data_IF_546071523062
#
_entry.id   IF_546071523062
#
_cell.length_a   1.000
_cell.length_b   1.000
_cell.length_c   1.000
_cell.angle_alpha   90.00
_cell.angle_beta   90.00
_cell.angle_gamma   90.00
#
_symmetry.space_group_name_H-M   'P 1'
#
loop_
_entity.id
_entity.type
_entity.pdbx_description
1 polymer ?
#
# COMPACT_ATOMS: atom_id res chain seq x y z
N UNK A 1 -14.48 11.66 28.68
CA UNK A 1 -13.75 10.59 27.95
C UNK A 1 -12.56 9.56 28.92
N UNK A 2 -12.72 8.31 28.09
CA UNK A 2 -11.58 7.54 28.86
C UNK A 2 -10.42 7.73 28.24
N UNK A 3 -9.29 7.95 28.77
CA UNK A 3 -8.10 7.80 27.53
C UNK A 3 -7.02 6.79 28.34
N UNK A 4 -6.02 6.80 26.89
CA UNK A 4 -5.14 5.19 27.28
C UNK A 4 -4.64 4.95 28.55
N UNK A 5 -4.29 5.92 29.22
CA UNK A 5 -3.55 5.55 30.66
C UNK A 5 -4.77 5.52 31.79
N UNK A 6 -5.80 5.60 31.52
CA UNK A 6 -7.49 5.03 32.63
C UNK A 6 -6.83 3.58 32.45
N UNK A 7 -6.51 3.26 31.30
CA UNK A 7 -6.89 1.49 31.03
C UNK A 7 -5.64 1.06 32.08
N UNK A 8 -6.68 -0.53 31.85
CA UNK A 8 -6.03 -1.77 32.72
C UNK A 8 -6.02 -2.86 32.34
N UNK A 9 -5.04 -2.59 31.33
CA UNK A 9 -5.50 -4.16 29.71
C UNK A 9 -4.50 -5.15 30.61
N UNK A 10 -4.91 -6.06 31.30
CA UNK A 10 -4.77 -7.32 32.21
C UNK A 10 -5.06 -8.25 31.49
N UNK A 11 -6.26 -8.57 30.73
CA UNK A 11 -6.64 -10.16 30.67
C UNK A 11 -6.38 -10.06 29.28
N UNK A 12 -5.44 -11.29 28.52
CA UNK A 12 -4.85 -11.52 27.30
C UNK A 12 -6.04 -12.68 26.67
N UNK A 13 -6.38 -12.03 25.62
CA UNK A 13 -7.51 -12.34 24.41
C UNK A 13 -6.70 -12.09 23.05
N UNK A 14 -7.69 -13.35 22.00
CA UNK A 14 -7.09 -12.84 20.35
C UNK A 14 -8.35 -12.06 20.00
N UNK A 15 -7.32 -10.60 19.27
CA UNK A 15 -7.64 -9.87 18.68
C UNK A 15 -6.98 -9.64 17.37
N UNK A 16 -8.20 -9.18 16.90
CA UNK A 16 -8.24 -9.32 15.02
C UNK A 16 -9.28 -10.99 14.84
N UNK A 17 -10.25 -10.28 13.88
CA UNK A 17 -11.54 -11.32 13.11
C UNK A 17 -11.08 -12.48 12.36
N UNK A 18 -9.92 -12.15 11.66
CA UNK A 18 -9.38 -12.56 10.23
C UNK A 18 -7.93 -13.44 11.04
N UNK A 19 -6.96 -12.81 11.39
CA UNK A 19 -5.36 -12.91 12.32
C UNK A 19 -5.51 -12.63 13.43
N UNK A 20 -6.07 -13.09 14.48
CA UNK A 20 -6.43 -13.08 15.80
C UNK A 20 -4.67 -13.13 16.07
N UNK A 21 -4.70 -12.00 16.81
CA UNK A 21 -3.07 -11.76 17.38
C UNK A 21 -3.11 -11.67 18.68
N UNK A 22 -2.23 -11.82 19.63
CA UNK A 22 -2.28 -11.80 21.05
C UNK A 22 -2.71 -10.52 21.78
N UNK A 23 -3.90 -9.81 22.22
CA UNK A 23 -3.59 -8.64 23.14
C UNK A 23 -4.23 -8.84 24.34
N UNK A 24 -3.80 -7.61 25.36
CA UNK A 24 -4.51 -7.19 26.23
C UNK A 24 -5.92 -6.44 26.40
N UNK A 25 -6.85 -6.77 27.01
CA UNK A 25 -7.69 -5.78 27.14
C UNK A 25 -8.06 -5.32 28.81
N UNK A 26 -8.57 -4.31 28.99
CA UNK A 26 -9.31 -3.79 30.20
C UNK A 26 -11.07 -4.56 30.46
N UNK A 27 -10.42 -5.56 31.50
CA UNK A 27 -12.63 -6.19 31.37
C UNK A 27 -12.97 -5.83 32.96
N UNK A 28 -12.32 -4.19 33.43
CA UNK A 28 -13.19 -4.01 34.62
C UNK A 28 -14.14 -3.37 34.22
N UNK A 29 -15.33 -3.70 35.43
CA UNK A 29 -16.82 -3.47 34.84
C UNK A 29 -16.98 -2.04 34.80
N UNK A 30 -16.38 -1.21 35.70
CA UNK A 30 -16.52 0.53 35.68
C UNK A 30 -15.91 1.00 34.42
N UNK A 31 -15.35 0.45 33.74
CA UNK A 31 -14.11 0.70 32.80
C UNK A 31 -15.40 0.86 31.52
N UNK A 32 -15.38 -0.79 31.44
CA UNK A 32 -16.87 -1.32 30.38
C UNK A 32 -17.85 -0.64 30.15
N UNK A 33 -18.52 -0.54 31.48
CA UNK A 33 -19.52 0.23 31.46
C UNK A 33 -20.03 1.71 30.86
N UNK A 34 -18.81 2.05 30.86
CA UNK A 34 -18.61 3.52 31.26
C UNK A 34 -18.45 3.67 29.68
N UNK A 35 -18.09 2.90 28.48
CA UNK A 35 -18.16 2.86 27.40
C UNK A 35 -19.17 2.67 26.37
N UNK A 36 -19.87 2.00 26.94
CA UNK A 36 -21.03 0.84 26.12
C UNK A 36 -22.19 -0.25 26.81
N UNK A 37 -21.70 0.48 28.32
CA UNK A 37 -23.34 -0.47 29.03
C UNK A 37 -22.84 -1.96 28.90
N UNK A 38 -21.81 -2.18 28.28
CA UNK A 38 -21.76 -4.16 28.27
C UNK A 38 -20.16 -4.26 29.55
N UNK A 39 -20.54 -5.26 30.07
CA UNK A 39 -19.49 -6.63 30.81
C UNK A 39 -19.04 -6.86 30.26
N UNK A 40 -17.44 -7.67 30.55
CA UNK A 40 -16.65 -8.62 29.67
C UNK A 40 -17.83 -10.07 30.36
N UNK A 41 -17.69 -10.64 29.17
CA UNK A 41 -18.64 -11.55 28.84
C UNK A 41 -19.75 -11.60 28.50
N UNK A 42 -20.58 -10.75 28.27
CA UNK A 42 -21.71 -10.09 27.85
C UNK A 42 -21.86 -10.94 26.80
N UNK A 43 -22.98 -11.57 26.41
CA UNK A 43 -23.33 -12.28 25.15
C UNK A 43 -24.01 -11.00 24.61
N UNK A 44 -24.25 -10.58 23.53
CA UNK A 44 -24.86 -9.58 22.40
C UNK A 44 -25.28 -10.44 21.28
N UNK A 45 -26.35 -9.85 20.32
CA UNK A 45 -26.97 -10.01 19.35
C UNK A 45 -26.96 -9.23 18.48
N UNK A 46 -27.09 -9.06 17.39
CA UNK A 46 -26.90 -7.65 16.33
C UNK A 46 -28.31 -7.73 15.75
N UNK A 47 -28.48 -7.02 14.56
CA UNK A 47 -30.06 -6.47 13.83
C UNK A 47 -29.96 -7.77 12.99
N UNK A 48 -28.76 -8.53 12.21
CA UNK A 48 -28.72 -9.77 11.74
C UNK A 48 -28.78 -10.92 12.22
N UNK A 49 -28.85 -11.02 13.50
CA UNK A 49 -28.88 -12.33 14.43
C UNK A 49 -27.50 -12.86 14.68
N UNK A 50 -26.33 -12.13 14.45
CA UNK A 50 -25.14 -12.55 14.68
C UNK A 50 -24.88 -12.27 16.00
N UNK A 51 -24.18 -13.54 16.98
CA UNK A 51 -23.89 -13.57 18.45
C UNK A 51 -22.55 -13.40 18.58
N UNK A 52 -22.16 -12.26 18.99
CA UNK A 52 -20.76 -11.56 19.85
C UNK A 52 -20.72 -11.73 21.40
N UNK A 53 -19.64 -11.99 21.85
CA UNK A 53 -19.57 -12.01 23.20
C UNK A 53 -18.48 -10.65 23.37
N UNK A 54 -18.67 -9.91 24.37
CA UNK A 54 -17.84 -8.76 25.20
C UNK A 54 -16.83 -9.34 25.56
N UNK A 55 -15.77 -8.86 24.76
CA UNK A 55 -14.16 -8.78 25.67
C UNK A 55 -13.66 -7.74 26.50
N UNK A 56 -13.87 -7.04 26.03
CA UNK A 56 -13.97 -5.40 26.86
C UNK A 56 -13.16 -4.38 26.35
N UNK A 57 -12.22 -3.34 26.67
CA UNK A 57 -11.72 -2.81 26.25
C UNK A 57 -10.25 -2.41 25.75
N UNK A 58 -10.26 -1.48 24.59
CA UNK A 58 -8.84 -1.67 24.12
C UNK A 58 -8.86 -0.46 23.35
N UNK A 59 -6.56 0.18 23.80
CA UNK A 59 -7.16 1.77 23.28
C UNK A 59 -6.68 1.37 21.26
N UNK A 60 -7.24 1.79 20.96
CA UNK A 60 -6.86 2.22 18.98
C UNK A 60 -6.03 3.37 19.07
N UNK A 61 -4.67 3.48 18.95
CA UNK A 61 -4.08 4.04 18.76
C UNK A 61 -4.29 5.04 17.57
N UNK A 62 -4.88 4.11 16.38
CA UNK A 62 -4.71 5.10 15.06
C UNK A 62 -5.92 6.29 15.12
N UNK A 63 -6.93 6.04 15.71
CA UNK A 63 -8.06 7.22 16.40
C UNK A 63 -8.05 8.11 16.94
N UNK A 64 -7.03 6.84 18.26
CA UNK A 64 -7.33 7.74 19.66
C UNK A 64 -8.00 8.00 20.30
N UNK A 65 -9.16 6.46 20.52
CA UNK A 65 -10.33 6.38 20.92
C UNK A 65 -10.16 5.14 22.03
N UNK A 66 -10.91 4.76 22.69
CA UNK A 66 -10.91 3.52 23.69
C UNK A 66 -12.30 3.21 22.57
N UNK A 67 -12.40 1.69 22.38
CA UNK A 67 -13.05 0.97 22.20
C UNK A 67 -13.58 -0.43 22.89
N UNK A 68 -14.79 -0.98 22.75
CA UNK A 68 -15.45 -2.00 22.98
C UNK A 68 -15.30 -3.02 22.16
N UNK A 69 -14.00 -4.24 22.30
CA UNK A 69 -14.08 -5.34 21.25
C UNK A 69 -15.20 -6.22 21.70
N UNK A 70 -15.31 -7.06 20.46
CA UNK A 70 -16.78 -8.18 20.90
C UNK A 70 -15.72 -9.39 20.04
N UNK A 71 -15.82 -10.88 20.21
CA UNK A 71 -15.64 -11.94 19.73
C UNK A 71 -17.28 -12.43 19.09
N UNK A 72 -17.03 -12.15 17.63
CA UNK A 72 -18.25 -12.53 17.09
C UNK A 72 -17.99 -14.46 16.83
N UNK A 73 -19.10 -15.12 17.10
CA UNK A 73 -19.36 -16.67 17.19
C UNK A 73 -18.87 -16.58 15.67
N UNK A 74 -17.88 -18.15 15.19
CA UNK A 74 -17.07 -18.21 14.34
C UNK A 74 -15.89 -17.59 13.74
N UNK A 75 -15.43 -16.63 14.34
CA UNK A 75 -14.47 -15.49 14.20
C UNK A 75 -12.95 -16.00 14.88
N UNK A 76 -12.04 -15.84 14.59
CA UNK A 76 -10.52 -16.63 15.47
C UNK A 76 -10.06 -15.44 16.35
N UNK A 77 -10.80 -14.31 16.57
CA UNK A 77 -10.55 -13.37 17.57
C UNK A 77 -11.73 -12.16 17.59
N UNK A 78 -11.47 -11.32 18.81
CA UNK A 78 -12.06 -10.28 18.91
C UNK A 78 -11.79 -9.28 17.85
N UNK A 79 -13.15 -8.59 17.69
CA UNK A 79 -13.18 -7.34 16.53
C UNK A 79 -14.12 -6.29 17.10
N UNK A 80 -13.68 -4.63 16.45
CA UNK A 80 -14.76 -3.56 17.07
C UNK A 80 -15.89 -2.96 15.93
N UNK A 81 -17.03 -3.41 16.72
CA UNK A 81 -18.35 -2.81 15.83
C UNK A 81 -18.58 -1.50 15.29
N UNK A 82 -18.71 -1.11 14.53
CA UNK A 82 -19.00 0.70 14.11
C UNK A 82 -19.74 1.25 15.35
N UNK A 83 -19.22 2.33 15.69
CA UNK A 83 -19.92 3.70 16.50
C UNK A 83 -21.72 3.11 16.58
N UNK A 84 -22.20 3.49 15.20
CA UNK A 84 -23.77 3.43 15.26
C UNK A 84 -24.58 2.37 15.51
N UNK A 85 -23.25 1.17 15.17
CA UNK A 85 -23.89 -0.37 15.52
C UNK A 85 -23.83 -0.43 17.36
N UNK A 86 -23.04 0.29 17.92
CA UNK A 86 -22.58 -0.13 19.14
C UNK A 86 -23.69 0.46 19.95
N UNK A 87 -24.46 1.79 20.11
CA UNK A 87 -25.26 1.99 20.32
C UNK A 87 -26.83 2.02 20.11
N UNK A 88 -26.99 1.38 19.37
CA UNK A 88 -27.90 1.47 18.03
C UNK A 88 -28.89 0.19 17.92
N UNK A 89 -27.70 -1.03 17.78
CA UNK A 89 -27.97 -2.07 16.99
C UNK A 89 -27.75 -3.76 18.12
N UNK A 90 -26.81 -3.40 19.14
CA UNK A 90 -26.65 -4.95 19.57
C UNK A 90 -27.18 -4.76 21.04
N UNK A 91 -28.04 -6.05 21.10
CA UNK A 91 -29.08 -6.53 22.59
C UNK A 91 -28.28 -7.66 23.13
N UNK A 92 -28.06 -7.32 24.54
CA UNK A 92 -27.63 -8.28 25.60
C UNK A 92 -28.58 -9.17 25.58
N UNK A 93 -28.53 -10.52 25.47
CA UNK A 93 -29.01 -11.98 25.34
C UNK A 93 -28.91 -12.62 26.30
N UNK A 94 -27.54 -12.51 27.01
CA UNK A 94 -26.78 -13.40 28.05
C UNK A 94 -25.50 -12.99 28.60
N UNK A 95 -25.40 -14.16 29.29
CA UNK A 95 -23.64 -14.07 29.58
C UNK A 95 -23.14 -15.73 29.33
N UNK A 96 -21.29 -15.03 29.03
CA UNK A 96 -20.42 -16.33 28.51
C UNK A 96 -19.30 -16.29 29.32
N UNK A 97 -18.84 -17.05 30.06
CA UNK A 97 -17.19 -17.28 30.91
C UNK A 97 -16.83 -16.66 29.27
N UNK A 98 -15.73 -16.22 29.44
CA UNK A 98 -14.42 -15.86 28.59
C UNK A 98 -13.27 -16.44 29.02
N UNK A 99 -12.85 -17.77 28.65
CA UNK A 99 -11.26 -17.58 29.02
C UNK A 99 -9.83 -16.85 28.71
N UNK A 100 -9.85 -16.44 29.99
CA UNK A 100 -8.21 -15.66 29.30
C UNK A 100 -7.35 -17.15 28.22
N UNK A 101 -6.60 -16.28 27.31
CA UNK A 101 -5.38 -16.82 26.38
C UNK A 101 -4.30 -16.65 26.90
N UNK A 102 -3.01 -17.35 26.48
CA UNK A 102 -1.85 -16.87 26.37
C UNK A 102 -1.29 -16.14 25.69
N UNK A 103 0.00 -15.85 25.98
CA UNK A 103 0.25 -15.46 24.49
C UNK A 103 0.62 -16.44 23.69
N UNK A 104 1.12 -17.55 24.30
CA UNK A 104 2.22 -19.02 23.49
C UNK A 104 0.66 -19.35 22.74
N UNK A 105 -0.82 -19.14 22.79
CA UNK A 105 -1.90 -19.74 22.79
C UNK A 105 -2.00 -19.06 21.67
N UNK A 106 -1.93 -18.01 20.89
CA UNK A 106 -2.28 -17.09 19.80
C UNK A 106 -1.08 -16.33 18.58
N UNK A 107 -0.11 -16.57 19.11
CA UNK A 107 1.25 -16.05 18.13
C UNK A 107 1.53 -17.58 17.43
N UNK A 108 0.48 -17.24 16.22
CA UNK A 108 0.90 -17.90 15.07
C UNK A 108 -0.12 -17.03 13.84
N UNK A 109 -1.15 -16.79 14.35
CA UNK A 109 -2.16 -15.78 13.56
C UNK A 109 -1.56 -14.06 13.85
N UNK A 110 -1.15 -13.22 13.22
CA UNK A 110 -1.50 -11.94 13.15
C UNK A 110 -1.97 -10.82 12.65
N UNK A 111 -2.66 -9.81 12.42
CA UNK A 111 -3.19 -9.09 11.76
C UNK A 111 -2.83 -7.62 12.58
N UNK A 112 -2.04 -7.00 12.32
CA UNK A 112 -1.44 -5.77 11.74
C UNK A 112 -1.16 -4.88 13.34
N UNK A 113 -1.79 -4.64 13.89
CA UNK A 113 -1.97 -3.84 15.27
C UNK A 113 -1.42 -3.97 16.59
N UNK A 114 -0.55 -2.99 16.53
CA UNK A 114 0.40 -2.78 18.03
C UNK A 114 1.32 -3.73 17.37
N UNK A 115 2.43 -3.41 17.31
CA UNK A 115 3.71 -3.70 17.19
C UNK A 115 3.86 -5.37 16.77
N UNK A 116 4.21 -5.42 15.44
CA UNK A 116 4.26 -6.48 14.89
C UNK A 116 6.04 -6.29 15.65
N UNK A 117 6.63 -6.34 16.57
CA UNK A 117 7.77 -6.76 17.17
C UNK A 117 8.71 -7.39 16.28
N UNK A 118 8.23 -8.25 15.84
CA UNK A 118 9.02 -9.66 15.23
C UNK A 118 9.25 -8.95 13.68
N UNK A 119 8.16 -8.62 12.68
CA UNK A 119 7.77 -8.28 11.56
C UNK A 119 8.54 -7.27 10.75
N UNK A 120 8.38 -6.23 12.15
CA UNK A 120 8.76 -4.61 11.54
C UNK A 120 9.89 -4.38 12.47
N UNK A 121 10.48 -5.65 13.16
CA UNK A 121 11.85 -5.74 13.63
C UNK A 121 12.85 -6.10 11.87
N UNK A 122 11.91 -7.17 11.74
CA UNK A 122 12.71 -7.73 10.71
C UNK A 122 12.71 -6.67 9.25
N UNK A 123 11.97 -6.15 9.18
CA UNK A 123 11.80 -5.37 8.42
C UNK A 123 12.78 -3.81 8.40
N UNK A 124 13.05 -3.63 9.18
CA UNK A 124 13.84 -2.59 10.11
C UNK A 124 15.41 -3.28 10.02
N UNK A 125 15.46 -4.39 10.28
CA UNK A 125 17.18 -5.26 10.35
C UNK A 125 17.67 -5.77 8.74
N UNK A 126 16.62 -5.55 7.89
CA UNK A 126 16.52 -6.25 6.54
C UNK A 126 18.36 -5.89 6.57
N UNK A 127 19.28 -6.84 6.38
CA UNK A 127 20.47 -6.81 5.64
C UNK A 127 20.45 -7.91 4.19
N UNK A 128 19.93 -7.74 3.05
CA UNK A 128 20.17 -8.40 2.12
C UNK A 128 21.17 -9.26 1.53
N UNK A 129 21.31 -10.55 1.60
CA UNK A 129 22.80 -10.83 1.32
C UNK A 129 22.60 -11.50 -0.05
N UNK A 130 21.44 -12.10 -0.96
CA UNK A 130 21.09 -12.00 -1.93
C UNK A 130 20.31 -11.24 -2.67
N UNK A 131 20.56 -11.63 -3.86
CA UNK A 131 19.67 -11.36 -5.02
C UNK A 131 19.06 -11.96 -5.76
N UNK A 132 17.43 -11.80 -6.09
CA UNK A 132 16.65 -12.96 -6.57
C UNK A 132 15.70 -12.57 -7.30
N UNK A 133 15.05 -13.47 -8.58
CA UNK A 133 14.49 -13.21 -9.39
C UNK A 133 12.92 -13.72 -8.72
N UNK A 134 11.79 -13.11 -8.58
CA UNK A 134 10.55 -12.76 -8.39
C UNK A 134 9.90 -13.34 -9.58
N UNK A 135 8.22 -13.61 -9.19
CA UNK A 135 7.83 -14.62 -10.17
C UNK A 135 7.36 -13.71 -11.56
N UNK A 136 7.22 -11.91 -11.43
CA UNK A 136 6.94 -11.04 -11.89
C UNK A 136 8.68 -11.02 -12.57
N UNK A 137 9.79 -11.31 -12.35
CA UNK A 137 10.43 -11.35 -13.37
C UNK A 137 11.81 -10.07 -12.87
N UNK A 138 11.44 -9.49 -11.64
CA UNK A 138 12.10 -8.84 -10.79
C UNK A 138 13.10 -9.07 -10.03
N UNK A 139 14.53 -8.59 -9.97
CA UNK A 139 15.17 -8.95 -8.94
C UNK A 139 14.69 -8.17 -7.80
N UNK A 140 14.97 -8.73 -6.69
CA UNK A 140 15.11 -8.29 -5.15
C UNK A 140 15.80 -8.29 -4.34
N UNK A 141 16.34 -7.89 -3.62
CA UNK A 141 16.87 -7.79 -2.23
C UNK A 141 16.33 -8.82 -1.07
N UNK A 142 17.14 -10.12 -1.30
CA UNK A 142 16.82 -11.17 0.19
C UNK A 142 17.43 -11.27 1.27
N UNK A 143 16.97 -11.25 2.08
CA UNK A 143 17.71 -11.53 3.50
C UNK A 143 17.81 -12.84 3.52
N UNK A 144 18.77 -13.40 3.93
CA UNK A 144 18.72 -15.56 3.97
C UNK A 144 19.55 -15.61 5.33
N UNK A 145 19.66 -14.97 6.25
CA UNK A 145 19.73 -15.20 7.82
C UNK A 145 18.86 -15.62 8.86
N UNK A 146 19.56 -17.13 9.42
CA UNK A 146 18.59 -17.94 10.07
C UNK A 146 17.74 -17.10 10.94
N UNK A 147 18.44 -15.92 11.43
CA UNK A 147 18.01 -15.12 12.42
C UNK A 147 16.81 -14.76 12.26
N UNK A 148 16.63 -14.31 10.84
CA UNK A 148 15.34 -13.27 10.31
C UNK A 148 14.32 -14.25 9.71
N UNK A 149 14.36 -15.69 8.99
CA UNK A 149 13.76 -16.17 8.94
C UNK A 149 12.71 -17.00 10.46
N UNK A 150 13.57 -17.16 11.45
CA UNK A 150 13.30 -17.55 12.84
C UNK A 150 12.16 -16.19 13.15
N UNK A 151 12.23 -15.58 12.93
CA UNK A 151 11.02 -14.40 13.51
C UNK A 151 9.56 -14.18 12.87
N UNK A 152 9.48 -15.34 11.52
CA UNK A 152 8.22 -15.91 11.53
C UNK A 152 8.21 -17.44 11.76
N UNK A 153 8.40 -17.56 13.24
CA UNK A 153 8.68 -18.84 13.82
C UNK A 153 7.66 -20.04 12.73
N UNK A 154 8.52 -19.86 11.71
CA UNK A 154 8.49 -21.16 10.87
C UNK A 154 9.45 -22.37 11.44
N UNK A 155 9.86 -23.52 11.42
CA UNK A 155 10.43 -24.37 11.43
C UNK A 155 11.59 -24.68 9.87
N UNK A 156 11.91 -23.48 9.54
CA UNK A 156 12.53 -23.46 8.24
C UNK A 156 13.60 -22.91 8.36
N UNK A 157 14.99 -22.73 7.50
CA UNK A 157 15.89 -22.56 7.01
C UNK A 157 15.79 -21.99 5.22
N UNK A 158 16.38 -21.02 5.43
CA UNK A 158 16.92 -20.39 3.35
C UNK A 158 17.23 -21.76 3.11
N UNK A 159 16.97 -22.10 1.62
CA UNK A 159 17.52 -23.64 0.75
C UNK A 159 16.24 -25.01 1.37
N UNK A 160 16.11 -24.29 2.79
CA UNK A 160 15.15 -25.77 2.68
C UNK A 160 13.17 -26.12 1.89
N UNK A 161 13.65 -27.72 0.94
CA UNK A 161 12.63 -27.60 0.28
C UNK A 161 11.50 -28.26 0.66
N UNK A 162 10.51 -27.32 0.61
CA UNK A 162 9.12 -28.01 1.49
C UNK A 162 8.45 -28.65 0.30
N UNK A 163 7.71 -29.77 0.79
CA UNK A 163 6.51 -30.40 0.14
C UNK A 163 5.44 -30.08 0.75
N UNK A 164 4.34 -29.61 -0.07
CA UNK A 164 2.93 -29.93 -0.01
C UNK A 164 2.54 -30.80 0.61
N UNK A 165 2.06 -31.46 1.44
CA UNK A 165 1.55 -33.12 1.73
C UNK A 165 0.15 -32.99 0.68
N UNK A 166 -0.90 -31.98 0.31
CA UNK A 166 -2.17 -32.26 -0.44
C UNK A 166 -1.67 -32.55 -1.86
N UNK A 167 -1.20 -31.72 -2.62
CA UNK A 167 -0.97 -31.92 -4.27
C UNK A 167 0.91 -32.35 -4.15
N UNK A 168 1.26 -32.20 -3.19
CA UNK A 168 2.76 -33.25 -3.38
C UNK A 168 3.72 -31.69 -3.76
N UNK A 169 3.29 -30.50 -4.25
CA UNK A 169 3.49 -29.22 -4.80
C UNK A 169 5.20 -29.19 -4.17
N UNK A 170 6.36 -28.85 -4.75
CA UNK A 170 7.58 -28.60 -4.00
C UNK A 170 8.06 -26.71 -4.04
N UNK A 171 8.31 -26.14 -2.83
CA UNK A 171 8.50 -24.66 -2.93
C UNK A 171 10.46 -24.49 -2.25
N UNK A 172 11.22 -23.99 -1.94
CA UNK A 172 12.07 -23.62 -1.59
C UNK A 172 12.27 -22.62 -0.72
N UNK A 173 12.43 -22.58 0.48
CA UNK A 173 12.66 -21.50 1.13
C UNK A 173 13.64 -20.11 1.00
N UNK A 174 14.04 -19.50 0.24
CA UNK A 174 14.55 -18.66 0.00
C UNK A 174 15.32 -17.28 1.05
N UNK A 175 14.00 -16.93 1.43
CA UNK A 175 14.38 -15.77 2.73
C UNK A 175 13.18 -15.32 3.11
N UNK A 176 13.50 -13.55 3.51
CA UNK A 176 13.04 -12.66 4.01
C UNK A 176 13.28 -11.59 3.16
N UNK A 177 12.18 -11.17 2.85
CA UNK A 177 12.38 -9.83 1.71
C UNK A 177 11.21 -8.95 2.16
N UNK A 178 11.19 -7.26 1.87
CA UNK A 178 10.11 -6.49 1.84
C UNK A 178 9.96 -6.10 0.41
N UNK A 179 8.24 -6.65 -0.02
CA UNK A 179 7.76 -6.13 -1.91
C UNK A 179 8.24 -4.68 -1.38
N UNK A 180 9.32 -3.96 -2.59
CA UNK A 180 9.21 -2.69 -2.75
C UNK A 180 7.89 -2.11 -2.80
N UNK A 181 7.11 -2.57 -3.74
CA UNK A 181 5.64 -2.24 -3.94
C UNK A 181 4.99 -1.72 -3.29
N UNK A 182 4.64 -2.71 -2.13
CA UNK A 182 3.83 -2.70 -0.75
C UNK A 182 4.67 -1.83 0.39
N UNK A 183 6.44 -1.12 0.23
CA UNK A 183 6.66 -0.55 1.06
C UNK A 183 6.10 0.58 0.69
N UNK A 184 6.49 1.18 -0.80
CA UNK A 184 5.92 2.32 -1.08
C UNK A 184 4.34 2.29 -0.92
N UNK A 185 3.45 1.78 -1.63
CA UNK A 185 2.09 1.88 -1.50
C UNK A 185 2.05 1.95 0.06
N UNK A 186 2.56 1.47 1.35
CA UNK A 186 2.13 1.90 3.06
C UNK A 186 2.75 3.37 2.74
N UNK A 187 3.75 3.42 2.71
CA UNK A 187 4.25 4.83 2.78
C UNK A 187 3.12 6.22 2.61
N UNK A 188 2.90 5.92 0.97
CA UNK A 188 1.59 6.74 0.18
C UNK A 188 0.10 6.43 0.69
N UNK A 189 -0.06 5.21 1.66
CA UNK A 189 -1.15 5.01 2.37
C UNK A 189 -1.53 5.78 3.84
N UNK A 190 -0.09 5.94 4.42
CA UNK A 190 0.17 6.24 6.21
C UNK A 190 -0.20 7.62 6.03
N UNK A 191 -0.11 7.93 4.86
CA UNK A 191 -0.70 9.63 4.80
C UNK A 191 -1.94 10.04 4.82
N UNK A 192 -2.82 8.80 4.63
CA UNK A 192 -4.18 9.18 4.67
C UNK A 192 -5.32 8.08 5.03
N UNK A 193 -5.04 7.42 5.56
CA UNK A 193 -5.85 6.47 7.04
C UNK A 193 -4.91 5.55 7.21
N UNK A 194 -5.23 5.94 8.83
CA UNK A 194 -4.52 4.96 9.65
C UNK A 194 -4.27 3.36 9.48
N UNK A 195 -4.89 2.90 8.19
CA UNK A 195 -4.89 1.29 7.74
C UNK A 195 -3.54 1.24 7.12
N UNK A 196 -2.87 0.33 7.71
CA UNK A 196 -1.21 -0.61 7.21
C UNK A 196 -2.20 -1.06 5.75
N UNK A 197 -1.37 -0.93 5.15
CA UNK A 197 -1.50 -1.86 3.86
C UNK A 197 -0.51 -2.68 4.01
N UNK A 198 -1.52 -4.20 3.88
CA UNK A 198 -1.34 -5.40 3.45
C UNK A 198 -0.23 -5.48 2.28
N UNK A 199 1.46 -6.48 3.03
CA UNK A 199 2.51 -6.74 2.26
C UNK A 199 3.37 -5.30 2.42
N UNK A 200 3.31 -4.38 3.45
CA UNK A 200 4.47 -3.76 3.44
C UNK A 200 5.44 -3.92 4.89
N UNK A 201 5.34 -5.08 4.92
CA UNK A 201 5.81 -5.48 5.81
C UNK A 201 6.66 -6.90 5.36
N UNK A 202 7.68 -7.03 6.08
CA UNK A 202 8.67 -8.16 5.98
C UNK A 202 8.04 -9.25 5.74
N UNK A 203 8.23 -10.20 4.30
CA UNK A 203 7.63 -11.41 4.33
C UNK A 203 8.60 -12.69 4.08
N UNK A 204 8.21 -13.72 3.70
CA UNK A 204 8.58 -14.85 3.79
C UNK A 204 9.10 -15.34 2.35
N UNK A 205 9.52 -15.54 1.27
CA UNK A 205 9.53 -15.78 -0.13
C UNK A 205 10.22 -17.21 -0.21
N UNK A 206 9.18 -17.94 -1.32
CA UNK A 206 9.17 -19.20 -1.77
C UNK A 206 9.41 -19.38 -3.10
N UNK A 207 10.13 -20.06 -3.39
CA UNK A 207 10.62 -20.60 -5.16
C UNK A 207 9.64 -21.59 -5.71
N UNK A 208 8.76 -21.95 -6.07
CA UNK A 208 7.89 -23.00 -6.51
C UNK A 208 8.48 -23.74 -7.36
N UNK A 209 9.00 -25.38 -7.69
CA UNK A 209 9.75 -25.69 -8.91
C UNK A 209 8.66 -25.60 -9.79
N UNK A 210 9.68 -25.22 -10.99
CA UNK A 210 8.83 -24.96 -12.49
C UNK A 210 8.18 -23.28 -12.56
N UNK A 211 8.29 -22.87 -11.49
CA UNK A 211 8.07 -21.30 -11.49
C UNK A 211 9.41 -20.71 -11.98
N UNK A 212 9.31 -19.23 -12.65
CA UNK A 212 10.75 -18.66 -13.20
C UNK A 212 10.91 -17.42 -12.18
N UNK A 213 10.68 -17.86 -10.88
CA UNK A 213 11.16 -16.84 -9.18
C UNK A 213 9.82 -16.96 -7.98
N UNK A 214 10.90 -16.18 -7.59
CA UNK A 214 10.35 -16.76 -5.87
C UNK A 214 9.03 -15.46 -5.55
N UNK A 215 8.02 -15.99 -5.04
CA UNK A 215 6.47 -15.31 -4.47
C UNK A 215 6.32 -15.91 -2.79
N UNK A 216 5.62 -14.78 -2.49
CA UNK A 216 5.06 -15.03 -1.16
C UNK A 216 3.69 -16.33 -1.22
N UNK A 217 3.81 -16.91 -0.22
CA UNK A 217 2.76 -17.78 0.12
C UNK A 217 1.68 -17.63 0.93
N UNK A 218 1.06 -16.75 0.60
CA UNK A 218 0.38 -16.57 1.92
C UNK A 218 -0.73 -18.05 2.17
N UNK A 219 -1.11 -18.78 1.80
CA UNK A 219 -1.91 -20.24 2.84
C UNK A 219 -0.63 -20.82 3.45
N UNK A 220 0.72 -20.30 3.52
CA UNK A 220 1.99 -21.47 4.24
C UNK A 220 1.35 -21.21 5.83
N UNK A 221 1.35 -19.78 5.95
CA UNK A 221 1.44 -18.82 7.30
C UNK A 221 -0.25 -19.45 8.14
N UNK A 222 -0.92 -20.22 7.33
CA UNK A 222 -2.23 -20.36 8.11
C UNK A 222 -2.34 -21.91 8.29
N UNK A 223 -1.34 -22.47 7.63
CA UNK A 223 -1.25 -24.17 7.46
C UNK A 223 -0.01 -24.79 7.58
N UNK A 224 0.52 -24.32 8.93
CA UNK A 224 2.05 -24.60 8.55
C UNK A 224 2.37 -26.00 8.72
N UNK A 225 1.67 -26.87 9.60
CA UNK A 225 1.31 -28.34 9.84
C UNK A 225 1.24 -29.26 8.41
N UNK A 226 0.85 -28.56 7.13
CA UNK A 226 0.55 -29.20 5.62
C UNK A 226 1.75 -29.25 5.25
N UNK A 227 3.06 -28.67 5.63
CA UNK A 227 4.48 -28.73 4.72
C UNK A 227 5.19 -29.30 5.47
N UNK A 228 6.25 -30.19 4.94
CA UNK A 228 6.96 -30.81 5.61
C UNK A 228 8.29 -30.56 4.39
N UNK A 229 9.42 -30.28 5.49
CA UNK A 229 10.83 -30.12 4.83
C UNK A 229 11.49 -31.52 4.35
N UNK A 230 11.46 -31.76 3.21
CA UNK A 230 12.14 -33.28 1.95
C UNK A 230 13.45 -33.09 2.00
N UNK A 231 13.94 -31.78 2.18
CA UNK A 231 15.71 -31.92 1.77
C UNK A 231 15.94 -30.40 1.93
N UNK A 232 17.11 -30.04 1.74
CA UNK A 232 18.18 -28.86 1.62
C UNK A 232 18.88 -28.33 -0.01
N UNK A 233 18.54 -27.35 -0.95
CA UNK A 233 19.39 -26.89 -1.80
C UNK A 233 19.97 -25.75 -1.26
N UNK A 234 21.20 -25.51 -2.03
CA UNK A 234 21.76 -23.68 -1.98
C UNK A 234 20.81 -22.91 -2.42
N UNK A 235 20.70 -22.13 -1.97
CA UNK A 235 19.95 -20.69 -3.00
C UNK A 235 20.88 -20.05 -3.37
N UNK A 236 21.15 -19.91 -4.63
CA UNK A 236 22.14 -19.14 -5.26
C UNK A 236 21.63 -17.78 -6.03
N UNK A 237 22.38 -16.84 -5.97
CA UNK A 237 21.54 -15.39 -6.77
C UNK A 237 21.44 -15.88 -8.21
N UNK A 238 20.33 -15.45 -8.58
CA UNK A 238 19.42 -15.33 -10.02
C UNK A 238 20.20 -14.10 -10.62
N UNK A 239 20.78 -14.29 -11.64
CA UNK A 239 20.92 -13.31 -12.73
C UNK A 239 19.95 -12.38 -13.36
N UNK A 240 19.89 -10.96 -13.27
CA UNK A 240 19.06 -10.37 -13.96
C UNK A 240 19.49 -10.71 -14.91
N UNK A 241 18.38 -11.03 -16.45
CA UNK A 241 18.09 -10.95 -17.66
C UNK A 241 18.77 -9.87 -17.61
N UNK A 242 19.52 -9.50 -19.35
CA UNK A 242 20.56 -8.22 -19.41
C UNK A 242 19.83 -6.92 -20.15
N UNK A 243 18.36 -7.05 -20.08
CA UNK A 243 17.72 -6.06 -20.15
C UNK A 243 16.61 -5.61 -19.06
N UNK A 244 16.65 -6.12 -17.67
CA UNK A 244 16.20 -6.14 -16.67
C UNK A 244 17.01 -4.75 -16.09
N UNK A 245 16.83 -3.21 -16.49
CA UNK A 245 17.04 -2.18 -16.49
C UNK A 245 17.25 -2.00 -14.46
N UNK A 246 18.26 -1.03 -14.47
CA UNK A 246 18.57 -0.19 -13.41
C UNK A 246 17.98 -0.63 -12.30
N UNK A 247 18.23 -0.69 -11.11
CA UNK A 247 17.96 -1.81 -9.98
C UNK A 247 17.20 -0.14 -9.33
N UNK A 248 16.39 0.05 -8.03
CA UNK A 248 15.82 1.03 -7.63
C UNK A 248 17.08 2.23 -6.86
N UNK A 249 18.38 0.98 -6.29
CA UNK A 249 19.22 1.95 -5.79
C UNK A 249 20.04 1.86 -6.59
N UNK A 250 20.11 1.65 -7.17
CA UNK A 250 21.22 1.93 -9.01
C UNK A 250 20.59 3.35 -9.45
N UNK A 251 19.32 3.24 -9.08
CA UNK A 251 19.01 4.25 -10.36
C UNK A 251 18.68 5.37 -9.18
N UNK A 252 18.61 5.41 -7.85
CA UNK A 252 18.87 6.57 -6.51
C UNK A 252 20.55 6.76 -6.55
N UNK A 253 21.50 6.04 -6.93
CA UNK A 253 22.44 6.32 -6.82
C UNK A 253 23.20 7.21 -7.71
N UNK A 254 22.33 6.84 -9.59
CA UNK A 254 22.90 7.70 -10.72
C UNK A 254 22.23 9.34 -10.08
N UNK A 255 20.94 9.25 -10.01
CA UNK A 255 20.42 10.25 -9.52
C UNK A 255 20.79 11.28 -8.97
N UNK A 256 21.78 10.64 -7.65
CA UNK A 256 22.78 11.19 -6.35
C UNK A 256 23.92 12.05 -7.28
N UNK A 257 24.07 11.36 -7.96
CA UNK A 257 26.00 11.81 -9.01
C UNK A 257 25.00 13.03 -10.00
N UNK A 258 24.07 13.20 -10.65
CA UNK A 258 23.28 14.51 -10.89
C UNK A 258 23.67 15.69 -10.21
N UNK A 259 23.80 15.80 -8.92
CA UNK A 259 23.17 17.03 -8.36
C UNK A 259 24.34 17.81 -9.05
N UNK A 260 23.53 19.08 -9.46
CA UNK A 260 24.62 20.53 -9.46
C UNK A 260 25.10 19.82 -11.26
N UNK A 261 24.54 18.93 -11.72
CA UNK A 261 25.12 19.01 -13.40
C UNK A 261 23.55 18.80 -14.19
N UNK A 262 22.41 18.84 -13.63
CA UNK A 262 21.13 18.82 -14.31
C UNK A 262 21.41 20.35 -15.21
N UNK A 263 20.89 20.38 -16.69
CA UNK A 263 20.61 20.89 -17.48
C UNK A 263 18.83 21.80 -17.26
N UNK A 264 18.54 22.24 -16.31
CA UNK A 264 17.34 22.49 -16.24
C UNK A 264 16.49 23.92 -17.14
N UNK A 265 16.67 23.34 -18.18
CA UNK A 265 16.28 24.41 -19.29
C UNK A 265 14.66 24.56 -19.95
N UNK A 266 14.06 23.47 -19.43
CA UNK A 266 12.46 23.16 -19.96
C UNK A 266 11.76 23.54 -18.89
N UNK A 267 11.13 25.06 -18.85
CA UNK A 267 9.93 24.89 -17.83
C UNK A 267 9.00 24.33 -17.72
N UNK A 268 8.20 24.38 -16.71
CA UNK A 268 6.85 23.49 -16.49
C UNK A 268 6.25 23.65 -15.45
N UNK A 269 4.92 23.89 -15.19
CA UNK A 269 3.85 23.90 -14.01
C UNK A 269 4.45 22.89 -12.78
N UNK A 270 4.97 23.44 -11.68
CA UNK A 270 5.07 22.70 -10.67
C UNK A 270 3.92 22.46 -9.53
N UNK A 271 4.12 21.12 -8.86
CA UNK A 271 3.20 21.47 -7.93
C UNK A 271 1.46 21.07 -8.26
N UNK A 272 0.38 21.67 -6.56
CA UNK A 272 -0.60 21.96 -6.76
C UNK A 272 -1.16 22.73 -6.99
N UNK A 273 -0.24 23.99 -6.69
CA UNK A 273 -0.32 25.14 -6.78
C UNK A 273 -0.18 25.76 -8.26
N UNK A 274 -1.50 26.40 -8.42
CA UNK A 274 -1.30 27.09 -10.08
C UNK A 274 -0.29 28.60 -10.37
N UNK A 275 0.63 28.29 -10.72
CA UNK A 275 1.69 29.81 -11.34
C UNK A 275 3.37 29.61 -10.76
N UNK A 276 3.49 28.14 -9.91
CA UNK A 276 4.98 27.71 -9.85
C UNK A 276 5.39 26.79 -11.04
N UNK A 277 5.91 27.95 -11.99
CA UNK A 277 7.38 26.89 -12.91
C UNK A 277 8.53 26.64 -12.32
N UNK A 278 8.79 25.63 -12.37
CA UNK A 278 10.43 25.06 -12.16
C UNK A 278 10.63 24.56 -13.67
N UNK A 279 12.01 24.91 -13.25
CA UNK A 279 13.01 24.02 -14.51
C UNK A 279 12.96 22.64 -14.60
N UNK A 280 13.15 21.89 -15.52
CA UNK A 280 13.71 20.60 -15.47
C UNK A 280 14.69 19.63 -16.87
N UNK A 281 15.60 19.15 -16.70
CA UNK A 281 16.38 18.30 -17.43
C UNK A 281 15.13 17.73 -18.34
N UNK A 282 15.02 18.01 -20.09
CA UNK A 282 14.10 16.68 -20.18
C UNK A 282 15.45 16.06 -21.40
N UNK A 283 16.78 16.37 -21.10
CA UNK A 283 17.64 15.67 -22.65
C UNK A 283 17.28 14.03 -22.44
N UNK A 284 17.13 13.06 -24.05
CA UNK A 284 16.62 12.40 -23.92
C UNK A 284 17.52 11.36 -23.17
N UNK A 285 18.19 11.36 -23.69
CA UNK A 285 19.78 9.59 -23.32
C UNK A 285 19.75 10.00 -21.89
N UNK A 286 19.52 10.97 -21.44
CA UNK A 286 19.77 11.34 -20.20
C UNK A 286 18.49 10.72 -19.04
N UNK A 287 17.65 10.84 -19.57
CA UNK A 287 15.69 10.84 -18.63
C UNK A 287 15.85 8.80 -19.35
N UNK A 288 16.25 8.66 -20.38
CA UNK A 288 16.00 7.06 -20.86
C UNK A 288 17.12 6.20 -19.71
N UNK A 289 18.04 6.87 -19.80
CA UNK A 289 19.32 6.44 -18.98
C UNK A 289 18.55 5.74 -17.53
N UNK A 290 17.94 6.87 -16.91
CA UNK A 290 17.79 6.16 -15.48
C UNK A 290 16.18 6.21 -15.32
N UNK A 291 15.64 6.18 -16.36
CA UNK A 291 13.85 5.84 -16.13
C UNK A 291 13.67 4.79 -17.28
N UNK A 292 14.48 4.46 -17.99
CA UNK A 292 14.04 3.65 -19.09
C UNK A 292 13.18 4.48 -20.36
N UNK A 293 12.92 5.65 -20.28
CA UNK A 293 11.98 6.13 -21.05
C UNK A 293 12.27 7.39 -21.59
N UNK A 294 11.46 7.77 -22.31
CA UNK A 294 12.03 9.57 -22.79
C UNK A 294 10.69 10.71 -22.36
N UNK A 295 11.39 11.58 -22.26
CA UNK A 295 10.59 12.85 -21.81
C UNK A 295 9.63 13.04 -22.67
N UNK A 296 8.27 12.86 -22.45
CA UNK A 296 6.88 12.50 -22.95
C UNK A 296 6.50 11.20 -23.33
N UNK A 297 7.02 10.26 -22.74
CA UNK A 297 6.17 9.19 -23.01
C UNK A 297 5.18 8.66 -21.66
N UNK A 298 3.60 8.78 -21.70
CA UNK A 298 3.16 8.13 -21.13
C UNK A 298 3.40 6.87 -20.80
N UNK A 299 2.99 6.43 -19.73
CA UNK A 299 2.80 4.95 -18.96
C UNK A 299 1.52 4.88 -17.93
N UNK A 300 1.28 3.94 -17.98
CA UNK A 300 -0.23 3.46 -17.01
C UNK A 300 0.66 2.57 -15.69
N UNK A 301 0.29 2.61 -14.70
CA UNK A 301 0.58 1.79 -13.59
C UNK A 301 -0.43 0.38 -13.85
N UNK A 302 -0.16 -0.68 -13.51
CA UNK A 302 -0.65 -1.81 -13.52
C UNK A 302 -1.76 -1.69 -12.64
N UNK A 303 -1.88 -1.36 -11.50
CA UNK A 303 -2.58 -0.99 -9.91
C UNK A 303 -3.37 -0.46 -10.55
N UNK A 304 -3.47 1.02 -11.03
CA UNK A 304 -4.45 2.03 -11.73
C UNK A 304 -4.16 1.99 -12.93
N UNK A 305 -5.06 1.16 -13.59
CA UNK A 305 -5.03 1.21 -15.09
C UNK A 305 -5.57 2.57 -16.19
N UNK A 306 -6.36 2.98 -15.03
CA UNK A 306 -6.97 4.25 -15.45
C UNK A 306 -6.44 5.76 -14.85
N UNK A 307 -5.03 5.27 -14.74
CA UNK A 307 -4.15 6.36 -14.33
C UNK A 307 -2.99 6.50 -15.39
N UNK A 308 -2.89 7.56 -16.04
CA UNK A 308 -1.96 7.91 -17.33
C UNK A 308 -0.85 9.14 -16.46
N UNK A 309 0.22 8.56 -16.70
CA UNK A 309 1.10 9.37 -16.04
C UNK A 309 2.42 10.03 -16.82
N UNK A 310 1.94 10.91 -17.54
CA UNK A 310 3.46 11.67 -18.54
C UNK A 310 4.64 11.83 -17.93
N UNK A 311 5.59 11.06 -18.49
CA UNK A 311 7.11 11.48 -18.23
C UNK A 311 7.73 13.02 -17.92
N UNK A 312 7.73 13.61 -17.38
CA UNK A 312 8.14 15.17 -17.38
C UNK A 312 9.70 15.63 -17.65
N UNK A 313 10.34 15.06 -16.94
CA UNK A 313 12.02 15.24 -17.04
C UNK A 313 12.63 14.87 -15.44
N UNK A 314 13.75 15.33 -15.17
CA UNK A 314 14.81 15.00 -14.11
C UNK A 314 15.03 16.71 -13.79
N UNK A 315 14.55 17.11 -12.21
CA UNK A 315 14.24 18.04 -11.31
C UNK A 315 15.47 17.87 -10.25
N UNK A 316 15.78 18.79 -9.56
CA UNK A 316 16.06 18.83 -8.13
C UNK A 316 15.07 19.45 -7.53
N UNK A 317 14.82 18.68 -6.11
CA UNK A 317 13.84 18.78 -5.33
C UNK A 317 14.31 20.01 -4.33
N UNK A 318 13.31 20.65 -3.66
CA UNK A 318 13.95 21.35 -2.13
C UNK A 318 14.30 20.71 -1.68
N UNK A 319 15.21 19.85 -1.46
CA UNK A 319 16.09 19.26 -0.72
C UNK A 319 17.73 19.32 -1.85
N UNK A 320 17.28 19.96 -2.71
CA UNK A 320 18.57 19.62 -3.73
C UNK A 320 18.70 18.10 -4.37
N UNK A 321 17.96 17.69 -4.06
CA UNK A 321 18.07 15.89 -4.45
C UNK A 321 17.63 15.89 -5.89
N UNK A 322 18.16 15.45 -7.01
CA UNK A 322 17.84 14.96 -8.71
C UNK A 322 16.35 13.90 -8.17
N UNK A 323 15.07 14.51 -9.05
CA UNK A 323 14.41 13.28 -8.44
C UNK A 323 13.69 13.58 -9.90
N UNK A 324 12.46 12.19 -10.25
CA UNK A 324 11.68 12.23 -11.79
C UNK A 324 10.45 12.79 -11.23
N UNK A 325 10.28 13.53 -12.07
CA UNK A 325 8.65 14.35 -12.13
C UNK A 325 7.90 13.50 -13.56
N UNK A 326 6.59 13.76 -12.67
CA UNK A 326 5.38 13.12 -13.64
C UNK A 326 4.84 13.53 -13.79
N UNK A 327 3.48 14.31 -14.33
CA UNK A 327 2.26 14.58 -15.10
C UNK A 327 0.95 13.71 -15.10
N UNK A 328 -0.04 13.72 -13.71
CA UNK A 328 -0.99 12.90 -13.77
C UNK A 328 -2.08 13.11 -14.86
N UNK A 329 -2.33 12.47 -15.72
CA UNK A 329 -3.80 13.24 -16.91
C UNK A 329 -4.91 13.30 -16.31
N UNK A 330 -5.15 11.88 -15.81
CA UNK A 330 -6.32 11.98 -15.19
C UNK A 330 -6.84 12.40 -13.49
N UNK A 331 -6.28 12.85 -13.12
CA UNK A 331 -6.28 13.47 -11.69
C UNK A 331 -7.27 14.69 -11.46
N UNK A 332 -8.39 14.45 -10.85
CA UNK A 332 -9.56 15.59 -10.86
C UNK A 332 -8.99 16.79 -10.14
N UNK A 333 -8.74 17.84 -11.41
CA UNK A 333 -8.02 18.93 -10.90
C UNK A 333 -6.97 19.42 -9.50
N UNK A 334 -6.73 18.53 -9.30
CA UNK A 334 -6.10 18.72 -8.14
C UNK A 334 -4.56 18.52 -8.52
N UNK A 335 -3.79 18.18 -9.32
CA UNK A 335 -2.83 18.35 -9.85
C UNK A 335 -2.52 19.35 -11.27
N UNK A 336 -2.41 20.72 -11.63
CA UNK A 336 -2.30 21.19 -12.60
C UNK A 336 -0.77 21.19 -13.55
N UNK A 337 0.09 20.71 -12.77
CA UNK A 337 1.82 20.20 -13.19
C UNK A 337 2.37 18.98 -12.76
N UNK A 338 3.28 19.37 -13.00
CA UNK A 338 4.09 18.18 -13.10
C UNK A 338 4.69 18.32 -10.78
N UNK A 339 4.06 16.48 -10.58
CA UNK A 339 4.16 16.27 -9.05
C UNK A 339 5.58 15.55 -9.51
N UNK A 340 5.65 14.93 -8.02
CA UNK A 340 6.56 13.36 -7.41
C UNK A 340 5.76 12.70 -7.27
N UNK A 341 6.01 11.99 -7.86
CA UNK A 341 5.92 9.89 -7.53
C UNK A 341 7.08 9.03 -6.69
N UNK A 342 6.94 9.30 -5.22
CA UNK A 342 7.83 9.31 -4.53
C UNK A 342 7.58 7.82 -4.22
N UNK A 343 8.93 6.87 -4.41
CA UNK A 343 9.32 5.61 -4.53
C UNK A 343 8.98 5.21 -6.66
N UNK A 344 8.93 5.82 -7.07
CA UNK A 344 8.15 5.25 -8.94
C UNK A 344 9.11 4.56 -9.39
N UNK A 345 11.16 3.95 -8.44
CA UNK A 345 11.56 3.27 -8.99
C UNK A 345 11.29 1.82 -8.92
N UNK A 346 10.74 1.83 -7.62
CA UNK A 346 10.54 0.50 -6.72
C UNK A 346 8.91 -0.17 -7.77
N UNK A 347 8.27 1.12 -8.42
CA UNK A 347 7.48 0.37 -9.20
C UNK A 347 7.50 0.75 -11.28
N UNK A 348 9.12 1.05 -11.36
CA UNK A 348 8.60 1.28 -12.72
C UNK A 348 8.65 0.12 -13.31
N UNK A 349 8.55 -0.92 -13.23
CA UNK A 349 8.59 -2.20 -14.05
C UNK A 349 6.92 -2.46 -13.79
N UNK A 350 6.41 -2.02 -12.76
CA UNK A 350 4.79 -2.05 -12.61
C UNK A 350 4.39 -0.78 -14.14
N UNK A 351 4.70 0.09 -14.41
CA UNK A 351 4.48 0.89 -15.34
C UNK A 351 5.02 0.59 -16.94
N UNK A 352 4.05 0.53 -17.59
CA UNK A 352 4.14 0.06 -19.34
C UNK A 352 3.69 1.51 -20.07
N UNK A 353 4.64 1.21 -20.73
CA UNK A 353 4.43 2.31 -21.99
C UNK A 353 3.37 1.92 -22.54
N UNK A 354 2.35 3.48 -22.49
CA UNK A 354 1.31 3.27 -23.40
C UNK A 354 0.94 3.20 -25.17
N UNK A 355 2.59 3.62 -25.40
CA UNK A 355 3.03 3.83 -26.96
C UNK A 355 2.81 5.33 -26.86
N UNK A 356 2.14 5.95 -26.11
CA UNK A 356 1.45 7.26 -26.69
C UNK A 356 3.02 8.13 -26.30
N UNK A 357 3.32 9.36 -26.61
CA UNK A 357 4.13 10.78 -26.29
C UNK A 357 3.23 11.51 -26.19
N UNK A 358 3.61 12.75 -25.34
CA UNK A 358 3.15 13.96 -25.55
C UNK A 358 4.26 14.91 -25.96
N UNK A 359 3.80 15.73 -26.47
CA UNK A 359 4.68 17.30 -26.73
C UNK A 359 4.50 18.32 -25.40
N UNK A 360 5.76 18.07 -24.64
CA UNK A 360 5.58 18.90 -23.35
C UNK A 360 5.23 20.67 -23.21
N UNK A 361 6.17 20.65 -24.45
CA UNK A 361 5.75 22.29 -24.51
C UNK A 361 3.93 22.75 -25.13
N UNK A 362 3.14 21.66 -25.69
CA UNK A 362 1.87 21.54 -26.03
C UNK A 362 1.30 20.90 -24.63
N UNK A 363 1.51 20.38 -23.90
CA UNK A 363 1.20 19.97 -22.64
C UNK A 363 1.34 21.13 -21.61
N UNK A 364 2.33 22.02 -21.71
CA UNK A 364 2.40 22.91 -20.98
C UNK A 364 1.75 24.46 -21.02
N UNK A 365 0.96 24.54 -22.25
CA UNK A 365 0.89 25.24 -22.74
C UNK A 365 -1.02 25.43 -22.45
N UNK A 366 -1.34 24.06 -22.47
CA UNK A 366 -2.41 23.35 -21.82
C UNK A 366 -2.86 23.70 -20.43
N UNK A 367 -1.79 23.67 -20.14
CA UNK A 367 -2.02 23.62 -18.49
C UNK A 367 -1.47 25.13 -17.83
N UNK A 368 -1.07 26.00 -18.95
CA UNK A 368 -1.36 27.43 -18.96
C UNK A 368 -2.58 28.19 -18.71
N UNK A 369 -3.05 27.47 -20.18
CA UNK A 369 -4.15 28.20 -20.91
C UNK A 369 -5.66 27.77 -19.91
N UNK A 370 -5.35 26.72 -18.63
CA UNK A 370 -6.45 26.65 -18.08
C UNK A 370 -6.22 27.47 -17.40
N UNK A 371 -6.11 28.72 -17.51
CA UNK A 371 -6.88 30.10 -17.24
C UNK A 371 -8.34 29.50 -16.86
N UNK A 372 -9.48 29.89 -15.63
CA UNK A 372 -10.80 29.70 -15.86
C UNK A 372 -11.31 30.14 -17.12
N UNK A 373 -11.75 29.42 -17.95
CA UNK A 373 -12.35 29.60 -19.09
C UNK A 373 -13.62 30.12 -19.00
N UNK A 374 -13.80 30.92 -18.19
CA UNK A 374 -15.46 31.44 -18.16
C UNK A 374 -16.41 31.33 -19.71
N UNK A 375 -16.60 30.82 -19.70
CA UNK A 375 -17.67 30.24 -20.68
C UNK A 375 -19.24 31.23 -20.32
N UNK A 376 -19.65 32.28 -20.65
CA UNK A 376 -20.81 33.04 -20.52
C UNK A 376 -21.94 32.19 -21.16
N UNK A 377 -22.88 32.01 -19.59
CA UNK A 377 -24.30 31.06 -19.99
C UNK A 377 -25.40 32.40 -19.98
N UNK A 378 -26.21 31.95 -20.45
CA UNK A 378 -27.69 32.64 -20.10
C UNK A 378 -27.81 32.70 -18.45
N UNK A 379 -27.14 32.04 -17.76
CA UNK A 379 -26.79 32.12 -16.27
C UNK A 379 -25.96 32.72 -15.44
N UNK A 380 -25.03 33.76 -16.45
CA UNK A 380 -23.79 34.11 -15.93
C UNK A 380 -22.68 33.38 -16.23
N UNK A 381 -21.77 33.91 -16.26
CA UNK A 381 -20.30 33.20 -15.89
C UNK A 381 -19.95 31.78 -15.63
N UNK A 382 -19.73 30.70 -16.13
CA UNK A 382 -19.55 29.50 -15.73
C UNK A 382 -18.17 28.58 -16.05
N UNK A 383 -17.73 28.11 -15.21
CA UNK A 383 -16.12 27.38 -15.26
C UNK A 383 -16.24 26.42 -16.70
N UNK A 384 -15.48 26.41 -17.57
CA UNK A 384 -15.33 25.69 -18.26
C UNK A 384 -14.77 24.03 -17.81
N UNK A 385 -15.08 23.10 -17.27
CA UNK A 385 -14.44 22.18 -16.81
C UNK A 385 -15.25 21.76 -15.20
N UNK A 386 -16.14 22.52 -14.67
CA UNK A 386 -17.03 22.27 -14.13
C UNK A 386 -18.07 21.32 -14.81
N UNK A 387 -18.75 20.14 -13.79
CA UNK A 387 -20.13 19.49 -14.36
C UNK A 387 -21.26 20.41 -14.66
N UNK A 388 -21.05 21.63 -14.36
CA UNK A 388 -22.01 22.45 -14.91
C UNK A 388 -21.93 23.06 -16.29
N UNK A 389 -20.24 23.52 -16.67
CA UNK A 389 -19.35 24.17 -17.43
C UNK A 389 -19.05 22.74 -18.90
N UNK A 390 -18.98 21.46 -18.35
CA UNK A 390 -18.90 20.63 -19.10
C UNK A 390 -20.01 20.34 -19.96
N UNK A 391 -21.84 19.86 -19.22
CA UNK A 391 -22.64 20.48 -20.02
C UNK A 391 -23.25 21.31 -20.64
N UNK A 392 -23.01 22.63 -20.42
CA UNK A 392 -23.14 23.47 -21.36
C UNK A 392 -21.90 23.48 -22.30
N UNK A 393 -20.67 22.79 -22.18
CA UNK A 393 -20.26 23.21 -23.80
C UNK A 393 -20.40 21.73 -24.56
N UNK A 394 -21.03 20.71 -24.26
CA UNK A 394 -21.60 19.63 -25.11
C UNK A 394 -22.47 20.09 -25.43
N UNK A 395 -23.68 21.09 -25.10
CA UNK A 395 -24.74 21.68 -25.92
C UNK A 395 -24.06 22.27 -27.10
N UNK A 396 -23.21 23.25 -26.76
CA UNK A 396 -22.93 24.11 -27.67
C UNK A 396 -22.12 23.79 -28.85
N UNK A 397 -21.64 22.62 -28.48
CA UNK A 397 -20.89 21.58 -29.44
C UNK A 397 -21.76 21.29 -30.33
N UNK A 398 -23.28 20.23 -29.72
CA UNK A 398 -23.75 19.66 -30.27
C UNK A 398 -24.68 20.57 -31.41
N UNK A 399 -24.92 21.70 -30.90
CA UNK A 399 -24.93 23.28 -31.91
C UNK A 399 -24.67 23.61 -32.67
N UNK A 400 -23.45 23.65 -32.68
CA UNK A 400 -22.56 24.12 -33.69
C UNK A 400 -22.37 22.63 -34.96
N UNK A 401 -22.74 21.53 -34.15
CA UNK A 401 -22.67 20.08 -35.24
C UNK A 401 -23.66 20.36 -35.80
N UNK A 402 -25.30 20.72 -35.41
CA UNK A 402 -26.24 21.12 -36.10
C UNK A 402 -26.07 22.52 -36.87
N UNK A 403 -25.43 23.44 -36.84
CA UNK A 403 -25.19 25.16 -37.94
C UNK A 403 -24.58 24.65 -38.19
N UNK A 404 -23.35 23.42 -38.45
CA UNK A 404 -22.53 22.74 -39.62
C UNK A 404 -22.89 22.06 -40.93
N UNK A 405 -24.28 21.32 -40.49
CA UNK A 405 -25.33 20.49 -41.33
C UNK A 405 -26.23 21.34 -42.51
N UNK A 406 -26.72 22.50 -41.03
CA UNK A 406 -27.56 22.93 -42.63
C UNK A 406 -27.53 24.01 -42.74
N UNK A 407 -25.69 24.66 -43.24
CA UNK A 407 -25.20 25.41 -44.36
C UNK A 407 -25.14 26.50 -43.78
#
# INVERSE_FOLDING_TARGET
ELQQHHLRCTFGYRSGTKYAHYAKFDIRPEACKKVADFEHGDVVTDRNGMTSTCIGLKWDSSEKIVEMWFHVDGKEGAGVYSGQDLDTSLRKVGHRPVQEVGREDVEGASDGEIEHDERDWVARNLQPTLRYKTRTGRLMAVDTRPEMIAKFRVPYKSGDVLQDRKDGEKMTCIGVAQDPKHAVLAQASQEKRGNRVTGSIAELWFHVEGSEGAGVNVRHFQELSRYTVVGTRPVEPMAADSDAGLDPESIRASLRELRGQLCCDFTFPRGTSRGTDAGFDVRPDLVKKITGWEPGTVVKHAARPDARLTLIGIAEDDDGCPAVWWHYEDADERHPGAGRFDGWEALRDDMTATGERRDLAVLRQRLRATEQCWIETQSGPTLLGSNRGQAEFEKLRALEQLLKKDG
#
